data_IF_066961788139
#
_entry.id   IF_066961788139
#
_cell.length_a   1.000
_cell.length_b   1.000
_cell.length_c   1.000
_cell.angle_alpha   90.00
_cell.angle_beta   90.00
_cell.angle_gamma   90.00
#
_symmetry.space_group_name_H-M   'P 1'
#
loop_
_entity.id
_entity.type
_entity.pdbx_description
1 polymer ?
#
# COMPACT_ATOMS: atom_id res chain seq x y z
N UNK A 1 37.07 5.44 -8.69
CA UNK A 1 35.78 5.81 -8.94
C UNK A 1 35.09 6.10 -7.31
N UNK A 2 34.54 7.61 -7.55
CA UNK A 2 34.60 7.91 -5.64
C UNK A 2 33.63 7.03 -5.06
N UNK A 3 33.80 6.64 -3.89
CA UNK A 3 32.93 5.49 -3.09
C UNK A 3 31.53 6.41 -2.44
N UNK A 4 31.65 8.03 -2.63
CA UNK A 4 30.61 8.51 -1.88
C UNK A 4 29.81 8.86 -2.72
N UNK A 5 29.61 9.20 -3.84
CA UNK A 5 28.66 9.06 -5.12
C UNK A 5 28.01 7.67 -5.32
N UNK A 6 28.71 6.35 -4.85
CA UNK A 6 27.47 5.24 -4.95
C UNK A 6 26.00 5.67 -3.98
N UNK A 7 26.84 5.83 -2.34
CA UNK A 7 25.93 5.89 -1.47
C UNK A 7 25.10 7.17 -1.69
N UNK A 8 25.52 7.83 -1.87
CA UNK A 8 24.62 8.61 -1.95
C UNK A 8 22.54 8.33 -3.42
N UNK A 9 23.44 7.58 -4.42
CA UNK A 9 22.82 7.41 -5.78
C UNK A 9 21.84 5.84 -4.91
N UNK A 10 22.28 5.19 -4.28
CA UNK A 10 21.48 4.42 -3.59
C UNK A 10 20.29 4.70 -2.40
N UNK A 11 21.11 5.40 -1.29
CA UNK A 11 19.35 6.10 -0.69
C UNK A 11 18.31 6.83 -1.41
N UNK A 12 19.04 7.50 -2.65
CA UNK A 12 18.04 8.27 -3.21
C UNK A 12 16.87 7.00 -3.82
N UNK A 13 17.60 6.14 -4.40
CA UNK A 13 16.78 5.11 -5.18
C UNK A 13 15.77 4.43 -4.02
N UNK A 14 16.07 3.94 -2.56
CA UNK A 14 15.43 3.55 -2.03
C UNK A 14 14.47 4.24 -1.45
N UNK A 15 14.17 5.66 -1.44
CA UNK A 15 12.97 6.68 -0.88
C UNK A 15 12.21 6.81 -2.32
N UNK A 16 12.71 6.30 -3.29
CA UNK A 16 11.67 6.43 -4.68
C UNK A 16 10.86 5.44 -4.37
N UNK A 17 11.49 4.03 -4.40
CA UNK A 17 10.69 2.94 -4.45
C UNK A 17 9.93 2.66 -3.45
N UNK A 18 9.83 3.30 -1.97
CA UNK A 18 9.44 3.44 -0.75
C UNK A 18 7.66 4.11 -1.38
N UNK A 19 8.14 5.18 -1.84
CA UNK A 19 6.73 5.94 -2.21
C UNK A 19 6.07 5.04 -3.10
N UNK A 20 6.55 4.85 -4.49
CA UNK A 20 6.11 3.83 -5.22
C UNK A 20 4.95 2.63 -4.69
N UNK A 21 6.02 1.98 -3.14
CA UNK A 21 5.32 0.96 -2.25
C UNK A 21 3.52 1.64 -1.84
N UNK A 22 3.83 2.64 -1.37
CA UNK A 22 2.99 3.14 -1.04
C UNK A 22 1.42 3.51 -1.93
N UNK A 23 2.16 4.13 -2.90
CA UNK A 23 1.05 4.17 -3.88
C UNK A 23 0.24 3.54 -4.59
N UNK A 24 0.90 2.31 -4.68
CA UNK A 24 0.55 1.01 -5.29
C UNK A 24 -0.11 0.11 -4.02
N UNK A 25 0.07 0.34 -3.04
CA UNK A 25 -0.81 0.03 -1.87
C UNK A 25 -2.39 0.77 -1.97
N UNK A 26 -1.91 2.15 -1.66
CA UNK A 26 -3.40 2.68 -2.01
C UNK A 26 -4.47 2.30 -2.92
N UNK A 27 -3.88 2.32 -4.48
CA UNK A 27 -4.67 1.43 -5.53
C UNK A 27 -4.66 -0.05 -5.55
N UNK A 28 -4.35 -0.91 -4.81
CA UNK A 28 -4.78 -2.08 -5.00
C UNK A 28 -3.76 -2.52 -3.85
N UNK A 29 -4.59 -3.16 -2.59
CA UNK A 29 -4.39 -3.48 -1.62
C UNK A 29 -3.29 -4.69 -1.78
N UNK A 30 -3.75 -5.70 -2.54
CA UNK A 30 -3.14 -6.97 -2.88
C UNK A 30 -1.90 -6.34 -3.24
N UNK A 31 -1.68 -6.01 -4.25
CA UNK A 31 -0.50 -5.70 -4.57
C UNK A 31 0.26 -4.95 -4.00
N UNK A 32 0.20 -3.98 -3.08
CA UNK A 32 0.07 -2.98 -1.83
C UNK A 32 1.14 -4.27 -0.90
N UNK A 33 0.28 -5.28 -0.42
CA UNK A 33 0.70 -6.37 0.50
C UNK A 33 1.89 -7.19 -0.08
N UNK A 34 2.05 -7.58 -1.21
CA UNK A 34 3.12 -8.42 -2.16
C UNK A 34 4.06 -7.42 -2.43
N UNK A 35 3.95 -5.82 -2.24
CA UNK A 35 5.25 -5.68 -2.40
C UNK A 35 5.87 -5.40 -1.41
N UNK A 36 5.33 -5.04 -0.59
CA UNK A 36 5.78 -4.72 1.08
C UNK A 36 6.27 -6.03 1.65
N UNK A 37 6.07 -7.29 1.21
CA UNK A 37 6.27 -8.56 1.96
C UNK A 37 8.02 -8.80 0.21
N UNK A 38 7.87 -8.42 -0.46
CA UNK A 38 9.09 -8.13 -1.53
C UNK A 38 10.09 -7.50 -0.97
N UNK A 39 9.86 -6.29 -0.10
CA UNK A 39 10.62 -4.98 0.50
C UNK A 39 11.27 -5.93 1.78
N UNK A 40 10.33 -6.80 2.07
CA UNK A 40 10.62 -7.30 3.76
C UNK A 40 11.79 -8.42 3.84
N UNK A 41 12.29 -8.98 2.05
CA UNK A 41 13.33 -9.76 1.80
C UNK A 41 14.34 -8.75 1.81
N UNK A 42 13.97 -7.54 1.73
CA UNK A 42 16.00 -6.78 1.45
C UNK A 42 16.04 -6.55 2.91
N UNK A 43 17.32 -6.95 3.64
CA UNK A 43 17.61 -6.66 5.32
C UNK A 43 17.73 -4.83 5.58
N UNK A 44 18.18 -4.30 4.19
CA UNK A 44 18.53 -2.89 4.42
C UNK A 44 16.94 -2.07 4.70
N UNK A 45 15.97 -2.75 4.03
CA UNK A 45 14.82 -2.31 4.02
C UNK A 45 13.29 -2.62 4.42
N UNK A 46 13.63 -3.51 5.21
CA UNK A 46 12.21 -4.11 5.94
C UNK A 46 11.67 -3.03 7.03
N UNK A 47 12.26 -2.17 7.58
CA UNK A 47 11.23 -1.53 7.96
C UNK A 47 10.62 -0.85 7.35
N UNK A 48 10.77 -0.41 6.16
CA UNK A 48 10.05 0.26 4.75
C UNK A 48 9.07 -1.14 4.59
N UNK A 49 9.37 -1.88 4.22
CA UNK A 49 8.04 -3.12 4.00
C UNK A 49 7.09 -3.51 4.96
N UNK A 50 7.67 -3.23 6.20
CA UNK A 50 6.32 -3.10 7.18
C UNK A 50 5.53 -1.77 7.61
N UNK A 51 6.51 -0.28 6.73
CA UNK A 51 5.22 0.53 6.55
C UNK A 51 4.22 0.11 5.69
N UNK A 52 4.85 -0.04 4.35
CA UNK A 52 3.69 -0.20 3.27
C UNK A 52 2.71 -1.18 3.59
N UNK A 53 3.14 -2.33 4.62
CA UNK A 53 1.94 -3.60 5.00
C UNK A 53 0.98 -2.95 5.76
N UNK A 54 1.59 -2.51 6.93
CA UNK A 54 0.70 -1.23 7.89
C UNK A 54 -0.49 -0.70 7.25
N UNK A 55 0.66 0.38 6.45
CA UNK A 55 -0.38 1.07 5.65
C UNK A 55 -1.27 0.40 4.28
N UNK A 56 -1.22 -1.32 3.55
CA UNK A 56 -2.23 -1.40 2.99
C UNK A 56 -3.43 -1.83 3.60
N UNK A 57 -3.18 -2.61 4.96
CA UNK A 57 -4.13 -2.88 6.04
C UNK A 57 -4.63 -1.70 6.11
N UNK A 58 -4.23 -0.58 6.59
CA UNK A 58 -5.63 0.54 7.28
C UNK A 58 -5.91 1.30 5.89
N UNK A 59 -5.81 1.27 5.22
CA UNK A 59 -6.58 1.75 3.64
C UNK A 59 -7.28 0.08 3.35
N UNK A 60 -7.07 -0.66 3.14
CA UNK A 60 -8.28 -1.70 3.40
C UNK A 60 -9.17 -1.71 4.31
N UNK A 61 -8.63 -1.52 5.79
CA UNK A 61 -9.93 -1.51 6.16
C UNK A 61 -10.81 -0.32 6.29
N UNK A 62 -10.15 0.84 6.05
CA UNK A 62 -10.50 2.62 5.34
C UNK A 62 -11.55 2.05 4.82
N UNK A 63 -11.17 1.56 3.66
CA UNK A 63 -12.04 1.10 2.35
C UNK A 63 -13.61 0.56 2.29
N UNK A 64 -13.34 -0.58 3.49
CA UNK A 64 -14.14 -1.71 4.14
C UNK A 64 -15.19 -0.86 4.78
N UNK A 65 -14.86 -0.49 5.74
CA UNK A 65 -15.46 0.48 7.26
C UNK A 65 -16.09 2.32 6.54
N UNK A 66 -15.52 2.73 5.69
CA UNK A 66 -15.78 3.81 5.16
C UNK A 66 -16.53 3.88 3.84
N UNK A 67 -15.57 3.57 3.08
CA UNK A 67 -16.18 3.89 1.33
C UNK A 67 -17.30 2.66 1.22
N UNK A 68 -17.49 1.53 2.01
CA UNK A 68 -18.28 0.48 1.42
C UNK A 68 -19.52 0.82 2.00
N UNK A 69 -19.52 1.50 3.06
CA UNK A 69 -20.95 1.95 3.69
C UNK A 69 -21.71 3.33 3.40
N UNK A 70 -20.22 4.26 2.67
CA UNK A 70 -20.63 5.38 2.10
C UNK A 70 -21.42 5.36 0.51
N UNK A 71 -20.73 3.96 -0.09
CA UNK A 71 -21.40 3.15 -1.86
C UNK A 71 -22.65 2.47 -1.27
N UNK A 72 -22.78 1.93 -0.13
CA UNK A 72 -24.59 1.36 0.00
C UNK A 72 -25.32 2.33 0.21
N UNK A 73 -24.85 3.46 0.96
CA UNK A 73 -25.82 4.45 1.55
C UNK A 73 -26.53 5.04 0.59
N UNK A 74 -25.53 5.82 -0.35
CA UNK A 74 -25.43 6.29 -1.75
C UNK A 74 -26.27 6.07 -2.84
N UNK A 75 -26.83 4.81 -2.44
CA UNK A 75 -27.91 4.57 -3.35
C UNK A 75 -27.96 3.99 -5.19
N UNK A 76 -26.65 4.01 -5.01
CA UNK A 76 -25.67 3.74 -6.45
C UNK A 76 -25.76 2.12 -6.83
N UNK A 77 -26.20 1.44 -6.17
CA UNK A 77 -26.19 0.20 -5.87
C UNK A 77 -28.16 -0.24 -5.19
N UNK A 78 -28.74 -1.17 -6.28
CA UNK A 78 -30.35 -1.54 -5.80
C UNK A 78 -29.83 -2.29 -4.57
N UNK A 79 -30.50 -1.71 -3.27
CA UNK A 79 -30.90 -2.66 -2.22
C UNK A 79 -31.42 -4.16 -2.47
N UNK A 80 -30.73 -5.05 -2.26
CA UNK A 80 -31.18 -6.22 -2.96
C UNK A 80 -32.13 -6.72 -2.27
N UNK A 81 -33.18 -6.25 -2.21
CA UNK A 81 -34.35 -7.27 -1.28
C UNK A 81 -33.93 -8.24 -1.07
N UNK A 82 -33.78 -9.09 -0.19
CA UNK A 82 -33.67 -9.86 -0.03
C UNK A 82 -35.14 -10.42 0.14
N UNK A 83 -35.80 -11.20 -1.06
CA UNK A 83 -37.34 -11.60 -0.73
C UNK A 83 -37.31 -12.83 0.12
N UNK A 84 -37.94 -12.57 1.34
CA UNK A 84 -38.07 -13.59 1.71
C UNK A 84 -38.89 -14.85 1.70
#
# INVERSE_FOLDING_TARGET
MNSSVQIIDKFKLGKKWFWIGIVVATLNVVAGLVYGIAILTEKDRRNEGLIIIAWAIIWALIGFFIIGPFLVKSELFPKIKIIK
#
